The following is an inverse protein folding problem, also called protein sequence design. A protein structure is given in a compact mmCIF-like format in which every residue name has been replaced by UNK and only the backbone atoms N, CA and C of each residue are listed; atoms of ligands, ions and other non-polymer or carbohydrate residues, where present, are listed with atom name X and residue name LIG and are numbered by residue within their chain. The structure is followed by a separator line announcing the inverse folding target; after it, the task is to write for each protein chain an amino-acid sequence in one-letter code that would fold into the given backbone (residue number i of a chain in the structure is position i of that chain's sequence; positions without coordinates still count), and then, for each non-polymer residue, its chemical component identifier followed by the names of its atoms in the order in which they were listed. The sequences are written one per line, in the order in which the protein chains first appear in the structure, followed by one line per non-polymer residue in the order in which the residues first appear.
data_IF_035184003926
#
_entry.id   IF_035184003926
#
_cell.length_a   1.000
_cell.length_b   1.000
_cell.length_c   1.000
_cell.angle_alpha   90.00
_cell.angle_beta   90.00
_cell.angle_gamma   90.00
#
_symmetry.space_group_name_H-M   'P 1'
#
loop_
_entity.id
_entity.type
_entity.pdbx_description
1 polymer ?
#
# COMPACT_ATOMS: atom_id res chain seq x y z
N UNK A 1 -3.60 -18.77 1.11
CA UNK A 1 -2.76 -18.61 1.76
C UNK A 1 -2.39 -16.99 2.09
N UNK A 2 -1.90 -16.93 3.74
CA UNK A 2 -1.05 -15.44 3.74
C UNK A 2 0.23 -15.89 3.57
N UNK A 3 1.00 -14.87 2.81
CA UNK A 3 2.55 -14.81 2.51
C UNK A 3 2.81 -15.31 3.74
N UNK A 4 3.72 -16.47 3.43
CA UNK A 4 4.56 -17.31 4.65
C UNK A 4 5.24 -16.08 5.04
N UNK A 5 4.83 -15.83 6.46
CA UNK A 5 5.58 -14.50 7.79
C UNK A 5 7.15 -15.87 8.44
N UNK A 6 8.31 -15.42 7.37
CA UNK A 6 9.47 -16.28 7.89
C UNK A 6 10.03 -15.35 9.10
N UNK A 7 10.22 -15.76 9.81
CA UNK A 7 10.40 -15.09 11.58
C UNK A 7 11.69 -14.74 11.31
N UNK A 8 12.25 -14.44 10.55
CA UNK A 8 13.80 -13.69 10.57
C UNK A 8 13.90 -11.97 10.36
N UNK A 9 13.63 -11.23 10.53
CA UNK A 9 13.77 -9.97 10.29
C UNK A 9 12.67 -9.05 10.34
N UNK A 10 11.53 -9.36 10.44
CA UNK A 10 10.40 -8.20 10.91
C UNK A 10 10.77 -7.75 12.38
N UNK A 11 11.06 -6.66 12.67
CA UNK A 11 11.50 -6.27 14.13
C UNK A 11 9.85 -6.40 14.61
N UNK A 12 9.15 -6.75 16.03
CA UNK A 12 8.03 -6.45 16.94
C UNK A 12 7.18 -5.70 15.99
N UNK A 13 5.76 -6.00 16.04
CA UNK A 13 4.87 -4.68 15.18
C UNK A 13 4.85 -3.70 16.28
N UNK A 14 4.92 -2.44 15.63
CA UNK A 14 4.94 -1.48 16.59
C UNK A 14 3.67 -1.14 17.39
N UNK A 15 3.23 -0.64 18.71
CA UNK A 15 2.51 -0.12 19.18
C UNK A 15 1.02 0.42 17.87
N UNK A 16 0.02 -0.13 17.64
CA UNK A 16 -0.96 0.64 16.59
C UNK A 16 -1.35 -0.45 16.07
N UNK A 17 -0.37 -1.06 15.17
CA UNK A 17 -0.41 -2.26 13.72
C UNK A 17 -1.90 -3.00 13.97
N UNK A 18 -1.98 -3.24 15.27
CA UNK A 18 -3.44 -4.30 15.25
C UNK A 18 -4.46 -3.96 14.78
N UNK A 19 -4.90 -2.71 14.94
CA UNK A 19 -6.06 -1.51 14.25
C UNK A 19 -5.69 -1.75 13.25
N UNK A 20 -4.92 -1.63 12.33
CA UNK A 20 -4.48 -1.14 10.97
C UNK A 20 -4.35 -2.94 9.88
N UNK A 21 -4.10 -3.32 10.75
CA UNK A 21 -3.71 -4.90 10.39
C UNK A 21 -4.60 -5.61 9.44
N UNK A 22 -6.26 -5.44 10.16
CA UNK A 22 -7.20 -6.29 9.37
C UNK A 22 -7.58 -5.02 7.73
N UNK A 23 -7.30 -3.94 7.68
CA UNK A 23 -7.43 -3.29 6.64
C UNK A 23 -6.58 -3.56 5.88
N UNK A 24 -5.30 -3.79 5.93
CA UNK A 24 -4.22 -3.82 5.06
C UNK A 24 -4.14 -5.29 4.68
N UNK A 25 -4.73 -5.95 5.20
CA UNK A 25 -4.77 -7.25 4.72
C UNK A 25 -5.65 -7.82 4.13
N UNK A 26 -7.12 -6.81 4.06
CA UNK A 26 -8.17 -7.05 3.26
C UNK A 26 -7.65 -5.98 1.93
N UNK A 27 -6.63 -5.08 1.39
CA UNK A 27 -6.48 -4.48 0.54
C UNK A 27 -5.02 -5.67 -0.16
N UNK A 28 -4.20 -6.21 0.53
CA UNK A 28 -3.07 -7.68 0.38
C UNK A 28 -4.47 -8.49 -0.13
N UNK A 29 -5.44 -8.92 -0.33
CA UNK A 29 -6.50 -9.82 -0.56
C UNK A 29 -6.65 -9.31 -1.72
N UNK A 30 -7.54 -8.37 -1.82
CA UNK A 30 -7.63 -7.44 -2.96
C UNK A 30 -7.03 -7.17 -4.03
N UNK A 31 -5.44 -7.41 -3.93
CA UNK A 31 -4.38 -7.23 -4.62
C UNK A 31 -3.81 -8.38 -5.06
N UNK A 32 -3.93 -9.58 -4.41
CA UNK A 32 -3.97 -10.94 -4.79
C UNK A 32 -5.29 -11.67 -5.73
N UNK A 33 -6.26 -10.70 -5.49
CA UNK A 33 -7.08 -11.22 -6.13
C UNK A 33 -7.22 -10.91 -8.04
N UNK A 34 -6.76 -9.04 -7.93
CA UNK A 34 -6.57 -8.06 -9.07
C UNK A 34 -5.63 -9.19 -10.01
N UNK A 35 -4.86 -9.45 -9.59
CA UNK A 35 -3.46 -10.50 -9.92
C UNK A 35 -3.99 -11.65 -10.32
N UNK A 36 -4.72 -12.26 -9.93
CA UNK A 36 -5.29 -13.74 -10.19
C UNK A 36 -6.53 -13.57 -11.18
N UNK A 37 -7.32 -12.43 -11.39
CA UNK A 37 -7.73 -12.13 -12.48
C UNK A 37 -7.51 -12.67 -13.79
N UNK A 38 -8.09 -13.94 -14.26
CA UNK A 38 -7.82 -14.15 -15.84
C UNK A 38 -7.60 -13.13 -16.63
N UNK A 39 -6.94 -12.68 -17.24
CA UNK A 39 -6.90 -11.41 -18.23
C UNK A 39 -6.86 -11.72 -19.71
N UNK A 40 -8.09 -12.90 -19.81
CA UNK A 40 -8.30 -13.40 -21.17
C UNK A 40 -9.37 -12.17 -22.06
N UNK A 41 -8.97 -11.42 -23.28
CA UNK A 41 -9.95 -10.62 -23.73
C UNK A 41 -9.35 -9.42 -23.75
N UNK A 42 -9.12 -9.07 -22.57
CA UNK A 42 -8.43 -7.64 -21.87
C UNK A 42 -6.89 -7.10 -22.54
N UNK A 43 -6.84 -6.07 -22.65
CA UNK A 43 -5.95 -4.92 -23.17
C UNK A 43 -4.55 -5.35 -21.83
N UNK A 44 -3.06 -5.83 -21.92
CA UNK A 44 -2.54 -5.64 -21.10
C UNK A 44 -2.54 -4.39 -20.11
N UNK A 45 -2.82 -3.23 -20.41
CA UNK A 45 -3.22 -2.17 -19.68
C UNK A 45 -4.08 -2.24 -18.65
N UNK A 46 -5.67 -2.50 -19.06
CA UNK A 46 -6.86 -3.02 -18.60
C UNK A 46 -6.50 -3.56 -17.68
N UNK A 47 -6.05 -5.12 -17.62
CA UNK A 47 -5.49 -5.69 -16.71
C UNK A 47 -4.79 -5.37 -15.50
N UNK A 48 -3.64 -4.28 -15.68
CA UNK A 48 -3.03 -3.46 -14.44
C UNK A 48 -3.42 -2.36 -13.95
N UNK A 49 -4.44 -1.79 -14.44
CA UNK A 49 -5.19 -1.17 -13.96
C UNK A 49 -5.78 -1.16 -12.21
N UNK A 50 -6.60 -1.88 -11.87
CA UNK A 50 -6.98 -2.43 -11.09
C UNK A 50 -5.89 -2.77 -9.42
N UNK A 51 -4.91 -3.21 -10.39
CA UNK A 51 -3.42 -3.40 -9.59
C UNK A 51 -3.02 -2.11 -9.17
N UNK A 52 -2.65 -1.46 -9.79
CA UNK A 52 -2.47 0.42 -9.77
C UNK A 52 -3.33 0.95 -9.02
N UNK A 53 -4.86 0.81 -8.73
CA UNK A 53 -5.80 1.39 -8.14
C UNK A 53 -6.08 0.80 -6.89
N UNK A 54 -5.69 -0.74 -6.34
CA UNK A 54 -5.11 -0.78 -5.38
C UNK A 54 -3.98 -0.46 -4.35
N UNK A 55 -2.87 -0.41 -5.25
CA UNK A 55 -1.46 0.10 -4.49
C UNK A 55 -1.94 1.63 -4.08
N UNK A 56 -2.15 2.57 -5.01
CA UNK A 56 -2.75 3.85 -5.14
C UNK A 56 -3.83 3.86 -3.54
N UNK A 57 -4.30 3.04 -3.51
CA UNK A 57 -5.50 3.27 -2.19
C UNK A 57 -5.25 2.63 -1.05
N UNK A 58 -4.08 1.85 -0.84
CA UNK A 58 -3.69 1.20 0.54
C UNK A 58 -2.31 2.49 0.96
N UNK A 59 -1.45 2.95 -0.36
CA UNK A 59 -0.80 3.85 0.43
C UNK A 59 -1.03 5.35 0.45
N UNK A 60 -2.60 5.36 0.04
CA UNK A 60 -3.39 6.81 0.97
C UNK A 60 -3.64 6.49 1.83
N UNK A 61 -4.19 5.18 2.03
CA UNK A 61 -4.77 4.72 4.10
C UNK A 61 -3.69 5.08 4.48
N UNK A 62 -2.46 4.75 4.23
CA UNK A 62 -1.05 4.88 5.57
C UNK A 62 -0.68 6.05 5.74
N UNK A 63 -0.93 7.26 4.77
CA UNK A 63 -0.83 8.57 4.45
C UNK A 63 -2.06 8.98 5.17
N UNK A 64 -3.04 9.05 4.88
CA UNK A 64 -4.03 9.80 6.13
C UNK A 64 -4.11 9.70 6.91
N UNK A 65 -3.66 8.10 7.46
CA UNK A 65 -3.63 7.69 9.34
C UNK A 65 -2.74 8.54 9.22
N UNK A 66 -1.59 9.12 8.63
CA UNK A 66 -0.25 9.83 9.05
C UNK A 66 -0.78 11.23 9.56
N UNK A 67 -1.27 11.66 8.45
CA UNK A 67 -0.95 12.61 7.90
C UNK A 67 -2.38 14.10 8.90
N UNK A 68 -3.32 13.06 8.52
CA UNK A 68 -4.47 13.60 8.43
C UNK A 68 -5.50 13.18 10.14
N UNK A 69 -5.41 11.85 10.48
CA UNK A 69 -5.89 11.30 11.39
C UNK A 69 -4.73 10.96 12.78
N UNK A 70 -3.35 11.10 12.31
CA UNK A 70 -2.88 11.16 13.22
C UNK A 70 -2.24 9.78 13.96
N UNK A 71 -3.37 8.80 13.92
CA UNK A 71 -3.51 7.45 14.68
C UNK A 71 -2.48 6.57 14.80
N UNK A 72 -1.36 7.13 14.10
CA UNK A 72 0.08 5.93 14.15
C UNK A 72 1.06 6.96 14.26
N UNK A 73 1.78 6.22 15.22
CA UNK A 73 3.14 7.03 15.48
C UNK A 73 4.19 7.40 14.18
N UNK A 74 5.34 8.13 14.23
CA UNK A 74 6.26 7.79 13.29
C UNK A 74 6.83 6.98 13.47
N UNK A 75 7.36 5.82 14.09
CA UNK A 75 7.73 4.48 14.06
C UNK A 75 7.31 3.66 13.58
N UNK A 76 5.90 3.57 13.85
CA UNK A 76 5.26 2.30 12.85
C UNK A 76 4.90 2.93 11.31
N UNK A 77 4.76 4.52 11.11
CA UNK A 77 5.06 4.62 9.54
C UNK A 77 5.85 3.76 8.95
N UNK A 78 7.52 4.73 9.14
CA UNK A 78 8.42 4.20 8.82
C UNK A 78 8.67 2.41 9.00
N UNK A 79 8.48 1.92 9.84
CA UNK A 79 7.81 0.23 9.64
C UNK A 79 7.33 -0.05 8.73
N UNK A 80 5.72 0.44 8.09
CA UNK A 80 5.08 0.46 7.31
C UNK A 80 5.63 0.46 6.00
N UNK A 81 6.43 1.99 5.81
CA UNK A 81 7.06 1.84 4.69
C UNK A 81 8.16 0.74 4.35
N UNK A 82 8.98 0.75 5.10
CA UNK A 82 10.24 -0.67 5.40
C UNK A 82 9.53 -2.25 5.13
N UNK A 83 8.36 -2.31 5.35
CA UNK A 83 7.96 -3.81 4.93
C UNK A 83 7.02 -3.48 3.49
N UNK A 84 7.14 -2.56 2.44
CA UNK A 84 6.48 -2.22 1.93
C UNK A 84 4.51 -2.28 1.25
N UNK A 85 3.89 -1.90 2.91
CA UNK A 85 2.88 -1.55 2.56
C UNK A 85 2.11 -0.47 2.11
N UNK A 86 3.05 0.64 2.13
CA UNK A 86 3.13 1.89 1.22
C UNK A 86 3.81 2.43 0.21
N UNK A 87 4.21 2.92 -0.55
CA UNK A 87 5.39 3.61 -1.83
C UNK A 87 5.38 4.63 -1.04
N UNK A 88 6.81 4.46 -0.60
CA UNK A 88 7.51 5.95 0.03
C UNK A 88 7.75 7.03 -1.64
N UNK A 89 7.94 6.45 -2.75
CA UNK A 89 7.90 7.28 -3.54
C UNK A 89 7.17 8.30 -3.78
N UNK A 90 5.98 7.46 -3.66
CA UNK A 90 4.87 7.98 -4.02
C UNK A 90 4.21 8.92 -3.35
N UNK A 91 3.87 9.08 -2.12
CA UNK A 91 4.02 9.48 -0.96
C UNK A 91 4.65 10.91 -0.86
N UNK A 92 6.21 10.62 -1.39
CA UNK A 92 7.28 11.39 -1.30
C UNK A 92 6.45 12.80 -2.35
N UNK A 93 5.91 12.25 -3.72
CA UNK A 93 5.38 13.19 -4.53
C UNK A 93 4.00 13.96 -4.16
N UNK A 94 3.56 13.30 -3.06
CA UNK A 94 2.18 13.74 -2.98
C UNK A 94 2.39 14.80 -1.66
N UNK A 95 3.24 15.28 -1.39
CA UNK A 95 3.79 16.13 -0.62
C UNK A 95 4.50 17.22 -1.51
N UNK A 96 4.98 17.05 -2.72
CA UNK A 96 4.91 18.40 -3.37
C UNK A 96 4.34 18.86 -3.94
N UNK A 97 3.91 19.91 -3.96
CA UNK A 97 2.72 21.20 -4.80
C UNK A 97 2.44 20.37 -6.13
N UNK A 98 1.16 20.14 -6.46
CA UNK A 98 1.12 20.14 -8.01
C UNK A 98 1.18 18.25 -8.06
N UNK A 99 1.25 17.83 -6.86
CA UNK A 99 0.97 16.18 -7.11
C UNK A 99 0.28 15.63 -6.38
N UNK A 100 -0.59 16.30 -5.42
CA UNK A 100 -0.97 15.79 -4.13
C UNK A 100 -2.42 14.84 -4.53
N UNK A 101 -2.56 14.51 -5.94
CA UNK A 101 -3.31 13.45 -6.55
C UNK A 101 -3.22 12.54 -7.40
N UNK A 102 -1.60 12.39 -7.05
CA UNK A 102 -0.95 11.74 -8.41
C UNK A 102 -1.25 10.13 -8.35
N UNK A 103 -1.88 9.42 -9.59
CA UNK A 103 -2.27 8.01 -9.12
C UNK A 103 -1.05 7.23 -8.81
N UNK A 104 -0.45 6.94 -9.72
CA UNK A 104 1.12 6.32 -9.46
C UNK A 104 2.29 6.77 -10.26
N UNK A 105 3.35 6.04 -9.92
CA UNK A 105 4.74 6.24 -10.54
C UNK A 105 5.11 5.71 -11.47
N UNK A 106 4.20 5.94 -12.99
CA UNK A 106 4.52 4.65 -13.82
C UNK A 106 5.95 5.54 -14.85
N UNK A 107 6.82 5.12 -14.75
CA UNK A 107 7.95 5.75 -15.84
C UNK A 107 7.43 5.19 -16.76
N UNK A 108 7.33 6.02 -18.80
CA UNK A 108 7.02 5.82 -19.83
C UNK A 108 7.86 5.03 -20.27
#
# INVERSE_FOLDING_TARGET
MPPIRTAKGKKAPPPGFADIEDTLLEYANKMRDATALSHEGKKKHEATWPIFQISHARSRYVYELYYTREAISKQLYEWLLKNGYADAALIAKWKKQGYEKLCCLRRK
#
